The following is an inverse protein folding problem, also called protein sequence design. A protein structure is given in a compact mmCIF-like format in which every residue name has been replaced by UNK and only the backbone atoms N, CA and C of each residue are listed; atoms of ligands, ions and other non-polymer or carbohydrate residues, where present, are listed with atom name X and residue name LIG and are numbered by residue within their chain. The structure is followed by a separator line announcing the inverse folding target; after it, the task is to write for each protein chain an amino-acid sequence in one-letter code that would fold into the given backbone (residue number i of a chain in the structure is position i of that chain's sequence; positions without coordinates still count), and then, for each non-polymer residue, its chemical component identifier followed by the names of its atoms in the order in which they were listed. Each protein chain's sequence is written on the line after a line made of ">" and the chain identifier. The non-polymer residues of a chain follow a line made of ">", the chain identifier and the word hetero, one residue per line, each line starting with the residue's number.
data_IF_868286714458
#
_entry.id   IF_868286714458
#
_cell.length_a   1.000
_cell.length_b   1.000
_cell.length_c   1.000
_cell.angle_alpha   90.00
_cell.angle_beta   90.00
_cell.angle_gamma   90.00
#
_symmetry.space_group_name_H-M   'P 1'
#
loop_
_entity.id
_entity.type
_entity.pdbx_description
1 polymer ?
#
# COMPACT_ATOMS: atom_id res chain seq x y z
N UNK A 1 10.23 -1.59 10.57
CA UNK A 1 9.11 -2.39 9.20
C UNK A 1 8.60 -3.44 10.11
N UNK A 2 7.46 -3.37 10.28
CA UNK A 2 6.46 -4.13 10.58
C UNK A 2 5.93 -4.89 9.77
N UNK A 3 5.57 -6.40 9.62
CA UNK A 3 4.87 -7.70 9.13
C UNK A 3 3.91 -8.41 9.91
N UNK A 4 2.93 -8.28 9.13
CA UNK A 4 1.57 -9.56 9.97
C UNK A 4 1.04 -10.21 8.70
N UNK A 5 0.97 -11.95 9.01
CA UNK A 5 0.77 -12.95 8.59
C UNK A 5 -0.85 -12.64 8.78
N UNK A 6 -2.06 -12.32 8.06
CA UNK A 6 -3.30 -13.05 7.87
C UNK A 6 -3.12 -14.49 8.10
N UNK A 7 -3.72 -15.41 8.85
CA UNK A 7 -3.82 -16.71 9.36
C UNK A 7 -5.59 -17.12 8.67
N UNK A 8 -6.24 -17.45 7.70
CA UNK A 8 -6.71 -18.03 7.64
C UNK A 8 -7.75 -18.43 9.17
N UNK A 9 -9.18 -18.94 9.15
CA UNK A 9 -9.35 -19.62 9.61
C UNK A 9 -9.44 -21.13 10.33
N UNK A 10 -9.51 -21.71 8.80
CA UNK A 10 -9.04 -22.73 8.36
C UNK A 10 -7.51 -23.47 8.84
N UNK A 11 -6.62 -22.61 8.95
CA UNK A 11 -5.43 -22.93 9.45
C UNK A 11 -5.10 -23.19 11.22
N UNK A 12 -6.57 -22.63 11.61
CA UNK A 12 -6.38 -22.65 13.11
C UNK A 12 -7.43 -23.75 13.89
N UNK A 13 -7.17 -24.42 15.30
CA UNK A 13 -8.41 -25.58 15.86
C UNK A 13 -9.10 -24.89 16.07
N UNK A 14 -9.47 -24.00 16.38
CA UNK A 14 -10.50 -23.75 16.63
C UNK A 14 -11.20 -22.45 15.61
N UNK A 15 -10.87 -22.60 14.26
CA UNK A 15 -11.50 -21.80 13.50
C UNK A 15 -11.34 -20.17 13.71
N UNK A 16 -12.46 -19.31 13.60
CA UNK A 16 -13.01 -18.15 14.18
C UNK A 16 -13.06 -17.69 15.91
N UNK A 17 -13.38 -18.66 16.26
CA UNK A 17 -13.29 -18.97 17.57
C UNK A 17 -11.89 -18.62 18.59
N UNK A 18 -11.07 -19.48 17.43
CA UNK A 18 -9.53 -19.22 18.04
C UNK A 18 -9.25 -17.98 18.80
N UNK A 19 -8.67 -17.81 20.00
CA UNK A 19 -7.80 -16.57 20.45
C UNK A 19 -6.47 -16.21 19.39
N UNK A 20 -6.30 -17.04 18.49
CA UNK A 20 -5.05 -15.91 18.03
C UNK A 20 -5.66 -15.73 16.34
N UNK A 21 -6.69 -15.88 16.04
CA UNK A 21 -7.78 -15.56 14.93
C UNK A 21 -7.98 -13.63 15.14
N UNK A 22 -7.00 -12.87 14.33
CA UNK A 22 -7.59 -11.44 13.75
C UNK A 22 -7.77 -11.93 12.46
N UNK A 23 -8.91 -10.90 11.82
CA UNK A 23 -9.67 -10.06 11.18
C UNK A 23 -8.61 -9.38 10.70
N UNK A 24 -8.70 -9.14 9.02
CA UNK A 24 -7.39 -8.24 8.54
C UNK A 24 -7.58 -6.49 9.54
N UNK A 25 -8.82 -5.82 9.26
CA UNK A 25 -9.05 -4.76 10.16
C UNK A 25 -8.33 -4.71 11.49
N UNK A 26 -8.33 -5.54 12.10
CA UNK A 26 -7.51 -5.52 13.70
C UNK A 26 -6.30 -5.86 13.33
N UNK A 27 -5.34 -6.59 12.91
CA UNK A 27 -4.41 -6.43 12.18
C UNK A 27 -3.56 -5.56 11.90
N UNK A 28 -4.68 -4.88 10.90
CA UNK A 28 -4.33 -3.25 10.22
C UNK A 28 -4.39 -2.01 11.21
N UNK A 29 -4.99 -1.95 11.92
CA UNK A 29 -5.07 -1.02 13.21
C UNK A 29 -4.12 -1.42 14.28
N UNK A 30 -3.34 -2.88 14.59
CA UNK A 30 -2.10 -3.38 15.24
C UNK A 30 -0.84 -2.75 14.67
N UNK A 31 -0.73 -2.71 13.40
CA UNK A 31 0.04 -2.19 12.69
C UNK A 31 0.58 -0.76 12.59
N UNK A 32 -1.09 -0.33 12.73
CA UNK A 32 -0.70 1.00 12.85
C UNK A 32 -0.16 1.77 14.22
N UNK A 33 -1.02 0.88 15.45
CA UNK A 33 -0.12 1.13 16.85
C UNK A 33 1.07 0.96 17.35
N UNK A 34 1.56 -0.34 16.40
CA UNK A 34 2.99 -0.22 16.32
C UNK A 34 3.54 0.97 16.05
N UNK A 35 3.21 1.55 14.93
CA UNK A 35 3.92 2.95 14.27
C UNK A 35 3.77 4.17 15.24
N UNK A 36 2.39 4.20 15.77
CA UNK A 36 2.10 5.03 16.88
C UNK A 36 2.89 5.12 18.26
N UNK A 37 3.27 4.01 18.52
CA UNK A 37 4.03 3.67 19.77
C UNK A 37 5.37 3.96 19.67
N UNK A 38 5.96 3.97 18.29
CA UNK A 38 7.50 4.71 17.74
C UNK A 38 7.07 5.89 17.41
N UNK A 39 6.22 6.62 17.64
CA UNK A 39 5.98 8.50 17.92
C UNK A 39 6.25 8.80 16.70
N UNK A 40 5.74 8.00 15.32
CA UNK A 40 5.79 7.88 14.32
C UNK A 40 4.42 7.98 14.08
N UNK A 41 4.01 9.87 13.34
CA UNK A 41 2.52 9.77 12.78
C UNK A 41 2.65 10.06 11.51
N UNK A 42 2.07 9.15 10.50
CA UNK A 42 1.66 9.15 9.34
C UNK A 42 0.63 10.56 8.99
N UNK A 43 1.15 11.16 8.27
CA UNK A 43 0.25 12.54 7.61
C UNK A 43 -1.09 12.10 7.43
N UNK A 44 -1.27 11.01 6.22
CA UNK A 44 -2.57 10.44 5.71
C UNK A 44 -2.31 8.69 5.71
N UNK A 45 -3.68 8.03 6.04
CA UNK A 45 -3.31 6.99 5.54
C UNK A 45 -4.51 6.39 5.09
N UNK A 46 -3.42 5.48 3.50
CA UNK A 46 -4.41 5.46 2.25
C UNK A 46 -4.42 4.14 2.50
N UNK A 47 -5.88 3.85 2.20
CA UNK A 47 -5.88 2.44 2.32
C UNK A 47 -7.31 1.78 0.72
N UNK A 48 -7.37 0.13 0.71
CA UNK A 48 -8.01 0.07 -0.28
C UNK A 48 -9.65 -0.51 0.05
N UNK A 49 -10.40 -0.23 -0.52
CA UNK A 49 -12.09 -0.48 -0.89
C UNK A 49 -13.03 -1.20 0.22
N UNK A 50 -11.78 -2.69 1.07
CA UNK A 50 -12.48 -3.37 1.70
C UNK A 50 -11.95 -2.95 3.15
N UNK A 51 -11.05 -1.95 3.20
CA UNK A 51 -10.92 -1.16 4.33
C UNK A 51 -12.17 -0.11 4.82
N UNK A 52 -12.26 1.14 3.84
CA UNK A 52 -13.03 2.29 3.45
C UNK A 52 -14.12 2.01 3.40
N UNK A 53 -14.69 0.77 2.90
CA UNK A 53 -16.24 0.05 3.40
C UNK A 53 -16.31 -0.17 5.04
N UNK A 54 -15.45 -0.16 5.61
CA UNK A 54 -15.48 -0.92 7.02
C UNK A 54 -15.42 0.35 7.70
N UNK A 55 -16.73 0.92 8.28
CA UNK A 55 -17.02 2.12 9.24
C UNK A 55 -16.31 1.74 10.65
N UNK A 56 -16.45 0.72 11.62
CA UNK A 56 -15.97 0.70 12.53
C UNK A 56 -13.77 0.50 12.17
N UNK A 57 -13.51 0.12 11.02
CA UNK A 57 -11.93 0.54 10.94
C UNK A 57 -11.75 1.96 10.65
N UNK A 58 -12.69 2.72 10.14
CA UNK A 58 -12.30 4.22 9.76
C UNK A 58 -12.67 4.76 11.52
N UNK A 59 -13.57 4.60 12.08
CA UNK A 59 -13.28 5.19 13.50
C UNK A 59 -12.88 4.80 14.33
N UNK A 60 -12.02 4.31 14.01
CA UNK A 60 -10.96 3.21 15.08
C UNK A 60 -9.41 4.45 14.16
N UNK A 61 -9.61 4.78 13.39
CA UNK A 61 -8.39 5.93 12.41
C UNK A 61 -8.94 6.71 13.19
N UNK A 62 -10.10 7.82 13.09
CA UNK A 62 -10.54 8.87 14.02
C UNK A 62 -10.21 9.07 15.28
N UNK A 63 -11.04 8.03 15.97
CA UNK A 63 -10.36 7.61 17.40
C UNK A 63 -8.61 8.10 17.67
N UNK A 64 -7.91 7.50 17.00
CA UNK A 64 -6.24 7.72 16.77
C UNK A 64 -6.07 9.40 16.45
N UNK A 65 -6.64 9.91 16.04
CA UNK A 65 -6.71 11.40 15.51
C UNK A 65 -6.22 11.30 13.98
N UNK A 66 -6.43 10.33 13.03
CA UNK A 66 -5.43 9.81 11.98
C UNK A 66 -6.30 9.80 10.36
N UNK A 67 -5.71 10.96 9.63
CA UNK A 67 -6.62 11.22 8.34
C UNK A 67 -6.67 9.92 7.83
N UNK A 68 -7.39 9.88 6.94
CA UNK A 68 -7.21 8.71 5.88
C UNK A 68 -7.73 9.18 4.61
N UNK A 69 -7.22 8.49 3.18
CA UNK A 69 -8.16 8.49 2.36
C UNK A 69 -8.29 6.95 1.76
N UNK A 70 -9.56 6.94 1.54
CA UNK A 70 -9.89 5.77 1.45
C UNK A 70 -10.81 4.61 0.23
N UNK A 71 -10.91 3.91 -0.57
CA UNK A 71 -11.77 3.24 -1.63
C UNK A 71 -12.82 3.12 -0.77
N UNK A 72 -14.58 3.48 -1.72
CA UNK A 72 -15.57 2.58 -0.91
C UNK A 72 -16.37 1.61 -1.71
N UNK A 73 -17.21 0.81 -1.75
CA UNK A 73 -17.83 0.15 -2.39
C UNK A 73 -19.02 0.94 -2.94
N UNK A 74 -18.92 0.44 -4.61
CA UNK A 74 -20.56 1.56 -5.47
C UNK A 74 -21.97 1.09 -4.79
N UNK A 75 -22.27 -0.01 -4.00
CA UNK A 75 -23.51 0.34 -3.24
C UNK A 75 -23.15 1.11 -2.13
N UNK A 76 -22.45 1.71 -1.32
CA UNK A 76 -22.44 2.34 -0.34
C UNK A 76 -23.75 3.51 0.21
N UNK A 77 -24.04 3.60 1.36
CA UNK A 77 -25.57 4.29 1.18
C UNK A 77 -24.69 5.44 1.76
N UNK A 78 -25.12 6.36 1.41
CA UNK A 78 -24.86 7.90 1.66
C UNK A 78 -26.07 8.99 1.68
N UNK A 79 -25.55 9.92 2.80
CA UNK A 79 -27.04 10.53 2.67
C UNK A 79 -26.66 12.54 3.03
N UNK A 80 -27.10 12.95 2.01
CA UNK A 80 -27.07 14.35 1.48
C UNK A 80 -27.91 15.37 2.11
N UNK A 81 -27.41 16.21 3.06
CA UNK A 81 -28.02 17.39 3.78
C UNK A 81 -28.15 18.80 2.49
N UNK A 82 -29.06 18.95 1.52
CA UNK A 82 -28.80 20.28 0.95
C UNK A 82 -30.00 20.86 1.22
N UNK A 83 -29.93 22.19 1.75
CA UNK A 83 -31.48 23.10 1.98
C UNK A 83 -32.33 22.25 2.83
N UNK A 84 -32.07 21.55 4.01
CA UNK A 84 -32.82 21.33 4.29
C UNK A 84 -33.27 19.65 4.13
N UNK A 85 -33.21 19.43 2.81
CA UNK A 85 -34.18 18.19 2.50
C UNK A 85 -32.84 16.99 2.80
N UNK A 86 -33.24 15.80 3.51
CA UNK A 86 -32.23 14.68 3.64
C UNK A 86 -32.78 13.74 2.45
N UNK A 87 -31.62 13.52 1.94
CA UNK A 87 -31.76 12.18 0.68
C UNK A 87 -30.70 11.16 1.02
N UNK A 88 -31.46 9.73 1.00
CA UNK A 88 -29.98 8.88 1.60
C UNK A 88 -30.21 8.10 0.01
N UNK A 89 -29.47 7.72 -0.58
CA UNK A 89 -29.44 6.51 -1.75
C UNK A 89 -27.61 6.09 -1.62
N UNK A 90 -27.90 5.30 -2.92
CA UNK A 90 -26.40 4.69 -2.91
C UNK A 90 -25.84 5.88 -3.63
N UNK A 91 -24.13 5.60 -3.84
CA UNK A 91 -23.43 6.13 -4.47
C UNK A 91 -23.13 6.14 -5.60
N UNK A 92 -23.19 4.79 -6.42
CA UNK A 92 -23.45 5.52 -7.82
C UNK A 92 -24.29 6.01 -8.61
N UNK A 93 -26.01 5.61 -7.90
CA UNK A 93 -26.92 6.03 -7.98
C UNK A 93 -26.82 7.26 -8.03
N UNK A 94 -26.33 7.92 -6.76
CA UNK A 94 -26.15 9.50 -6.83
C UNK A 94 -24.97 10.06 -7.95
N UNK A 95 -23.83 9.52 -8.41
CA UNK A 95 -22.75 9.77 -9.32
C UNK A 95 -23.54 9.78 -10.80
N UNK A 96 -24.21 8.65 -10.96
CA UNK A 96 -25.56 8.47 -12.03
C UNK A 96 -26.53 9.93 -12.28
N UNK A 97 -26.46 10.17 -11.25
CA UNK A 97 -27.58 11.26 -10.86
C UNK A 97 -27.33 12.95 -11.35
N UNK A 98 -25.59 13.03 -11.35
CA UNK A 98 -24.98 14.52 -11.32
C UNK A 98 -24.57 13.92 -12.91
N UNK A 99 -24.73 15.88 -13.10
CA UNK A 99 -24.54 16.66 -14.23
C UNK A 99 -23.14 16.50 -14.70
N UNK A 100 -22.65 16.58 -16.58
CA UNK A 100 -21.38 16.44 -16.28
C UNK A 100 -20.30 17.66 -16.24
N UNK A 101 -20.99 18.97 -16.00
CA UNK A 101 -21.12 20.02 -15.09
C UNK A 101 -20.51 20.07 -14.14
N UNK A 102 -21.06 19.41 -13.57
CA UNK A 102 -20.84 19.40 -12.00
C UNK A 102 -19.34 18.61 -11.46
N UNK A 103 -18.78 17.81 -12.82
CA UNK A 103 -17.26 16.84 -12.44
C UNK A 103 -16.01 17.91 -12.59
N UNK A 104 -14.90 18.43 -12.03
CA UNK A 104 -13.83 18.93 -12.32
C UNK A 104 -13.00 17.87 -13.31
N UNK A 105 -12.59 18.19 -14.39
CA UNK A 105 -11.00 18.06 -15.02
C UNK A 105 -9.63 17.81 -14.39
N UNK A 106 -9.12 16.51 -14.18
CA UNK A 106 -8.31 16.63 -13.78
C UNK A 106 -7.12 15.66 -14.51
N UNK A 107 -6.19 16.68 -15.34
CA UNK A 107 -4.58 16.02 -15.78
C UNK A 107 -3.59 14.97 -14.98
N UNK A 108 -3.64 13.96 -14.56
CA UNK A 108 -2.70 13.14 -14.06
C UNK A 108 -1.40 13.37 -15.22
N UNK A 109 -0.08 13.56 -14.72
CA UNK A 109 0.94 13.08 -15.40
C UNK A 109 1.92 12.10 -14.51
N UNK A 110 0.97 10.90 -15.31
CA UNK A 110 1.96 9.36 -15.19
C UNK A 110 2.78 9.37 -16.49
N UNK A 111 3.14 8.15 -16.46
CA UNK A 111 3.98 7.95 -17.89
C UNK A 111 3.21 7.87 -18.52
N UNK A 112 2.20 7.31 -19.13
CA UNK A 112 0.59 7.84 -19.52
C UNK A 112 -0.26 9.08 -19.13
N UNK A 113 -0.12 9.84 -19.73
CA UNK A 113 -1.12 10.85 -19.17
C UNK A 113 -2.51 10.14 -18.99
N UNK A 114 -3.43 10.30 -17.85
CA UNK A 114 -4.74 9.74 -17.95
C UNK A 114 -5.66 11.09 -16.96
N UNK A 115 -6.70 11.34 -17.96
CA UNK A 115 -7.35 12.08 -17.79
C UNK A 115 -8.85 11.95 -16.68
N UNK A 116 -9.17 12.23 -15.78
CA UNK A 116 -10.03 12.05 -15.01
C UNK A 116 -11.26 13.06 -14.91
N UNK A 117 -12.39 13.07 -14.45
CA UNK A 117 -13.46 13.43 -14.00
C UNK A 117 -13.39 13.24 -12.33
N UNK A 118 -13.94 14.34 -11.60
CA UNK A 118 -13.82 14.45 -10.63
C UNK A 118 -15.07 15.23 -9.65
N UNK A 119 -15.77 14.76 -9.18
CA UNK A 119 -17.38 15.34 -7.90
C UNK A 119 -16.58 15.10 -6.76
N UNK A 120 -16.54 16.28 -5.80
CA UNK A 120 -16.65 16.45 -4.44
C UNK A 120 -18.07 16.70 -3.78
N UNK A 121 -18.22 15.69 -2.51
CA UNK A 121 -19.85 15.68 -2.17
C UNK A 121 -19.16 15.86 -0.43
N UNK A 122 -19.87 16.06 -0.15
CA UNK A 122 -20.25 16.34 1.73
C UNK A 122 -21.55 15.46 1.81
N UNK A 123 -21.28 14.21 2.36
CA UNK A 123 -21.84 13.23 3.11
C UNK A 123 -22.03 12.71 4.34
N UNK A 124 -22.94 12.31 4.94
CA UNK A 124 -23.01 11.65 6.37
C UNK A 124 -23.06 10.20 6.03
N UNK A 125 -22.62 9.33 6.60
CA UNK A 125 -22.46 7.60 6.12
C UNK A 125 -22.93 6.81 7.61
N UNK A 126 -23.62 6.26 7.36
CA UNK A 126 -24.22 5.22 8.64
C UNK A 126 -23.58 4.71 9.51
N UNK A 127 -23.55 5.01 10.82
CA UNK A 127 -22.87 4.64 11.45
C UNK A 127 -21.63 5.00 11.66
N UNK A 128 -21.30 6.34 10.85
CA UNK A 128 -20.16 7.01 10.84
C UNK A 128 -20.42 8.49 11.36
N UNK A 129 -20.13 9.08 12.61
CA UNK A 129 -20.54 10.49 12.79
C UNK A 129 -19.60 11.53 12.64
N UNK A 130 -20.96 12.42 12.12
CA UNK A 130 -20.55 14.12 11.26
C UNK A 130 -20.18 13.47 10.05
N UNK A 131 -20.15 14.99 9.31
CA UNK A 131 -19.67 15.08 7.71
C UNK A 131 -18.65 14.31 7.16
N UNK A 132 -18.45 13.90 6.13
CA UNK A 132 -17.45 13.32 5.72
C UNK A 132 -17.47 13.91 3.84
N UNK A 133 -16.18 14.18 3.71
CA UNK A 133 -15.62 14.40 1.94
C UNK A 133 -15.96 13.09 0.91
N UNK A 134 -16.46 12.82 0.36
CA UNK A 134 -16.76 11.44 -0.77
C UNK A 134 -16.39 12.03 -1.99
N UNK A 135 -15.32 11.85 -2.91
CA UNK A 135 -14.97 11.76 -4.12
C UNK A 135 -15.45 10.91 -5.15
N UNK A 136 -16.52 10.91 -5.80
CA UNK A 136 -16.37 10.45 -7.45
C UNK A 136 -15.14 10.51 -7.98
N UNK A 137 -14.68 9.44 -9.10
CA UNK A 137 -13.54 9.91 -9.81
C UNK A 137 -14.11 8.67 -11.34
N UNK A 138 -14.26 9.30 -12.58
CA UNK A 138 -14.61 8.94 -13.41
C UNK A 138 -13.29 8.83 -14.34
N UNK A 139 -13.02 7.84 -15.26
CA UNK A 139 -12.30 7.76 -16.39
C UNK A 139 -12.68 8.75 -17.95
N UNK A 140 -13.63 9.32 -18.00
CA UNK A 140 -14.90 9.60 -18.57
C UNK A 140 -15.48 10.89 -17.99
N UNK A 141 -16.17 11.73 -18.87
CA UNK A 141 -16.90 13.07 -18.80
C UNK A 141 -18.11 12.69 -17.94
N UNK A 142 -18.77 11.66 -18.54
CA UNK A 142 -20.38 11.13 -17.98
C UNK A 142 -20.60 10.02 -17.50
N UNK A 143 -21.49 9.78 -16.68
CA UNK A 143 -21.49 8.15 -16.29
C UNK A 143 -21.74 7.04 -17.00
N UNK A 144 -22.58 7.21 -18.12
CA UNK A 144 -22.81 6.23 -19.31
C UNK A 144 -21.43 6.32 -19.83
N UNK A 145 -19.98 6.59 -20.57
CA UNK A 145 -19.36 6.50 -20.99
C UNK A 145 -17.96 5.71 -20.31
N UNK A 146 -18.20 6.37 -18.89
CA UNK A 146 -16.79 5.56 -17.73
C UNK A 146 -17.15 4.06 -18.06
N UNK A 147 -16.11 3.91 -18.05
CA UNK A 147 -15.56 2.26 -17.86
C UNK A 147 -15.41 2.05 -16.73
N UNK A 148 -14.60 3.29 -15.74
CA UNK A 148 -13.66 2.79 -14.36
C UNK A 148 -14.46 3.71 -13.95
N UNK A 149 -14.84 3.91 -12.83
CA UNK A 149 -15.95 4.39 -11.93
C UNK A 149 -15.15 4.19 -10.14
N UNK A 150 -14.36 5.36 -9.45
CA UNK A 150 -13.81 5.29 -8.24
C UNK A 150 -14.93 5.44 -7.23
N UNK A 151 -14.53 5.48 -6.50
CA UNK A 151 -15.27 5.98 -4.90
C UNK A 151 -14.32 5.99 -4.10
N UNK A 152 -14.28 7.60 -3.49
CA UNK A 152 -13.51 7.27 -2.58
C UNK A 152 -14.12 8.47 -1.10
N UNK A 153 -13.45 8.15 0.31
CA UNK A 153 -14.23 8.51 1.41
C UNK A 153 -12.53 9.05 1.97
N UNK A 154 -13.03 10.24 3.18
CA UNK A 154 -11.72 11.00 3.75
C UNK A 154 -12.72 12.01 4.63
N UNK A 155 -11.79 11.72 5.99
CA UNK A 155 -12.26 12.86 7.07
C UNK A 155 -11.06 14.06 6.84
N UNK A 156 -10.24 14.01 5.73
CA UNK A 156 -9.39 15.70 5.68
C UNK A 156 -10.65 16.83 5.67
N UNK A 157 -9.83 18.01 6.37
CA UNK A 157 -10.68 18.97 6.31
C UNK A 157 -11.29 19.38 5.07
N UNK A 158 -12.32 19.43 4.57
CA UNK A 158 -13.13 20.03 3.81
C UNK A 158 -12.67 21.22 2.62
N UNK A 159 -11.95 22.18 3.09
CA UNK A 159 -11.21 23.11 2.33
C UNK A 159 -9.88 22.53 1.96
N UNK A 160 -9.30 21.98 2.20
CA UNK A 160 -8.27 20.77 1.64
C UNK A 160 -8.45 19.96 0.89
N UNK A 161 -9.71 18.95 0.55
CA UNK A 161 -9.94 18.38 -0.42
C UNK A 161 -10.19 18.71 -1.49
N UNK A 162 -9.46 18.57 -2.51
CA UNK A 162 -9.33 18.86 -3.94
C UNK A 162 -9.92 18.34 -5.15
N UNK A 163 -10.06 18.17 -6.00
CA UNK A 163 -9.81 17.19 -7.37
C UNK A 163 -8.78 16.33 -7.14
N UNK A 164 -7.69 17.50 -7.61
CA UNK A 164 -6.29 17.51 -7.81
C UNK A 164 -5.95 16.40 -6.92
N UNK A 165 -5.82 16.70 -5.26
CA UNK A 165 -5.15 16.17 -4.28
C UNK A 165 -5.93 14.76 -3.93
N UNK A 166 -7.08 14.34 -4.32
CA UNK A 166 -8.09 13.40 -4.25
C UNK A 166 -7.01 12.52 -5.29
N UNK A 167 -6.80 12.56 -6.55
CA UNK A 167 -6.36 11.42 -7.29
C UNK A 167 -4.98 11.20 -7.09
N UNK A 168 -4.01 12.36 -6.97
CA UNK A 168 -2.64 12.63 -6.58
C UNK A 168 -2.25 11.58 -5.57
N UNK A 169 -3.11 12.26 -4.22
CA UNK A 169 -3.26 11.31 -2.83
C UNK A 169 -2.83 9.68 -3.06
N UNK A 170 -4.29 9.44 -3.63
CA UNK A 170 -4.49 8.21 -4.04
C UNK A 170 -3.52 7.37 -4.75
N UNK A 171 -2.79 8.22 -5.75
CA UNK A 171 -1.90 7.12 -6.67
C UNK A 171 -0.52 6.62 -5.96
N UNK A 172 -0.69 7.18 -4.82
CA UNK A 172 0.51 6.65 -4.21
C UNK A 172 0.28 5.39 -3.26
N UNK A 173 -1.03 4.89 -3.43
CA UNK A 173 -1.44 3.28 -3.02
C UNK A 173 -0.58 2.24 -4.12
N UNK A 174 -0.27 2.94 -5.42
CA UNK A 174 0.20 1.82 -6.05
C UNK A 174 1.76 1.77 -5.81
N UNK A 175 2.39 1.95 -5.22
CA UNK A 175 3.40 1.82 -4.34
C UNK A 175 3.31 0.48 -3.82
N UNK A 176 2.45 -0.39 -3.54
CA UNK A 176 2.30 -1.62 -2.44
C UNK A 176 2.48 -1.97 -4.06
N UNK A 177 1.61 -2.06 -4.81
CA UNK A 177 1.60 -3.13 -5.68
C UNK A 177 2.74 -3.27 -6.95
N UNK A 178 3.60 -2.31 -6.78
CA UNK A 178 4.85 -2.21 -7.76
C UNK A 178 5.76 -2.76 -6.75
N UNK A 179 6.09 -2.40 -4.87
CA UNK A 179 6.22 -3.50 -4.10
C UNK A 179 6.46 -5.29 -4.53
N UNK A 180 4.79 -5.52 -4.82
CA UNK A 180 4.87 -6.75 -4.16
C UNK A 180 5.07 -7.39 -5.67
N UNK A 181 5.22 -7.01 -7.22
CA UNK A 181 5.42 -6.99 -8.17
C UNK A 181 6.89 -7.26 -8.22
N UNK A 182 7.93 -6.30 -7.77
CA UNK A 182 9.46 -6.29 -7.54
C UNK A 182 9.61 -7.61 -6.34
N UNK A 183 9.02 -7.94 -5.41
CA UNK A 183 9.50 -8.44 -4.47
C UNK A 183 9.32 -9.77 -5.09
N UNK A 184 8.01 -9.76 -5.12
CA UNK A 184 8.40 -11.56 -6.30
C UNK A 184 8.51 -11.74 -7.36
N UNK A 185 9.11 -10.92 -8.07
CA UNK A 185 9.95 -10.99 -9.22
C UNK A 185 11.60 -10.97 -8.87
N UNK A 186 11.74 -10.59 -8.19
CA UNK A 186 13.31 -10.15 -7.57
C UNK A 186 14.24 -10.65 -6.88
N UNK A 187 13.28 -11.05 -5.62
CA UNK A 187 13.75 -11.14 -4.14
C UNK A 187 13.04 -12.60 -3.68
N UNK A 188 12.12 -13.32 -4.78
CA UNK A 188 11.85 -14.69 -3.96
C UNK A 188 10.62 -14.60 -3.03
N UNK A 189 10.52 -13.21 -2.89
CA UNK A 189 8.44 -13.23 -1.74
C UNK A 189 7.80 -14.66 -1.76
N UNK A 190 7.73 -15.32 -2.95
CA UNK A 190 7.41 -16.54 -3.90
C UNK A 190 8.27 -17.72 -3.55
N UNK A 191 9.48 -17.50 -3.18
CA UNK A 191 10.20 -18.90 -3.23
C UNK A 191 9.66 -19.31 -2.14
N UNK A 192 9.58 -19.40 -1.09
CA UNK A 192 9.64 -19.94 0.25
C UNK A 192 9.06 -21.31 0.24
N UNK A 193 10.08 -22.08 0.98
CA UNK A 193 9.80 -23.50 1.19
C UNK A 193 9.24 -23.99 2.10
N UNK A 194 8.83 -22.88 3.82
CA UNK A 194 8.78 -23.12 4.61
C UNK A 194 6.96 -23.28 4.52
N UNK A 195 6.61 -24.41 5.78
CA UNK A 195 5.68 -24.12 6.12
C UNK A 195 5.08 -23.81 7.43
N UNK A 196 5.75 -22.89 8.24
CA UNK A 196 6.00 -22.55 9.11
C UNK A 196 5.39 -21.00 9.44
N UNK A 197 4.66 -20.59 10.35
CA UNK A 197 4.16 -19.50 10.78
C UNK A 197 5.34 -18.20 10.78
N UNK A 198 5.99 -18.82 11.72
CA UNK A 198 7.39 -17.96 12.11
C UNK A 198 8.67 -17.84 10.91
N UNK A 199 8.82 -19.19 10.33
CA UNK A 199 9.93 -19.33 9.13
C UNK A 199 9.31 -18.85 8.09
N UNK A 200 7.94 -18.47 7.70
CA UNK A 200 7.60 -17.04 6.98
C UNK A 200 7.55 -16.69 6.85
N UNK A 201 7.38 -15.42 8.47
CA UNK A 201 7.26 -14.35 8.61
C UNK A 201 9.15 -14.05 8.74
N UNK A 202 10.04 -14.73 9.03
CA UNK A 202 11.45 -14.24 8.78
C UNK A 202 11.74 -14.35 7.36
N UNK A 203 11.42 -15.17 6.62
CA UNK A 203 11.28 -15.09 5.10
C UNK A 203 10.57 -13.70 4.67
N UNK A 204 9.85 -13.01 4.93
CA UNK A 204 9.53 -11.90 4.60
C UNK A 204 9.82 -10.91 5.13
N UNK A 205 10.32 -11.09 6.37
CA UNK A 205 11.41 -9.74 6.77
C UNK A 205 12.58 -9.46 6.03
N UNK A 206 13.17 -11.09 5.81
CA UNK A 206 14.21 -10.57 5.02
C UNK A 206 14.26 -10.05 3.54
N UNK A 207 13.77 -10.60 3.03
CA UNK A 207 12.65 -9.78 1.73
C UNK A 207 12.30 -8.30 1.70
N UNK A 208 12.40 -8.29 3.03
CA UNK A 208 11.43 -6.39 2.95
C UNK A 208 12.32 -6.02 3.33
N UNK A 209 13.59 -6.39 4.29
CA UNK A 209 14.71 -5.60 4.55
C UNK A 209 15.93 -5.37 2.93
N UNK A 210 15.83 -6.17 2.26
CA UNK A 210 16.46 -6.10 1.03
C UNK A 210 15.84 -5.80 0.35
N UNK A 211 14.76 -5.09 0.02
CA UNK A 211 13.80 -4.34 -0.79
C UNK A 211 14.13 -3.47 -0.90
N UNK A 212 13.98 -2.43 0.77
CA UNK A 212 14.23 -1.74 1.40
C UNK A 212 15.36 -1.08 0.91
N UNK A 213 16.47 -1.77 1.39
CA UNK A 213 17.69 -1.72 1.62
C UNK A 213 18.06 -1.00 0.08
N UNK A 214 17.76 -1.74 -0.94
CA UNK A 214 17.90 -1.19 -2.30
C UNK A 214 17.48 0.02 -2.79
N UNK A 215 16.50 -0.65 -2.34
CA UNK A 215 15.56 0.93 -2.92
C UNK A 215 16.28 2.17 -2.02
N UNK A 216 16.29 2.01 -0.92
CA UNK A 216 17.27 3.25 -0.29
C UNK A 216 18.12 3.53 -0.78
N UNK A 217 19.23 2.84 -1.35
CA UNK A 217 20.18 2.87 -1.75
C UNK A 217 20.43 3.61 -3.20
N UNK A 218 19.40 3.42 -3.94
CA UNK A 218 18.60 3.85 -5.59
C UNK A 218 17.82 5.52 -5.85
N UNK A 219 17.55 5.80 -4.31
CA UNK A 219 16.92 6.21 -4.16
C UNK A 219 17.86 8.15 -3.56
N UNK A 220 18.80 7.58 -2.68
CA UNK A 220 20.25 8.02 -2.26
C UNK A 220 21.53 8.59 -2.76
N UNK A 221 21.04 7.64 -4.05
CA UNK A 221 22.30 7.16 -5.18
C UNK A 221 23.48 6.40 -4.47
N UNK A 222 23.52 5.55 -3.19
CA UNK A 222 24.62 5.08 -2.60
C UNK A 222 25.09 4.29 -3.45
N UNK A 223 24.14 3.84 -4.03
CA UNK A 223 24.97 2.82 -5.91
C UNK A 223 26.02 3.31 -6.54
N UNK A 224 25.41 4.60 -6.92
CA UNK A 224 26.07 5.46 -7.60
C UNK A 224 27.79 5.59 -8.03
N UNK A 225 28.18 5.99 -8.40
CA UNK A 225 29.71 6.41 -8.78
C UNK A 225 30.50 4.99 -8.60
N UNK A 226 30.15 4.25 -7.77
CA UNK A 226 31.35 2.92 -7.24
C UNK A 226 30.57 1.91 -8.18
N UNK A 227 29.18 1.61 -8.18
CA UNK A 227 28.74 0.43 -8.58
C UNK A 227 28.13 0.53 -10.10
N UNK A 228 27.84 1.84 -10.42
CA UNK A 228 26.87 2.48 -11.45
C UNK A 228 27.53 3.80 -12.12
N UNK A 229 27.96 3.37 -13.50
CA UNK A 229 28.33 4.72 -14.43
C UNK A 229 26.55 5.66 -14.99
N UNK A 230 25.66 4.97 -14.97
CA UNK A 230 24.76 5.37 -15.39
C UNK A 230 23.45 5.44 -14.38
N UNK A 231 22.48 6.77 -14.63
CA UNK A 231 21.25 6.58 -13.58
C UNK A 231 20.54 5.16 -13.83
N UNK A 232 20.61 4.57 -12.18
CA UNK A 232 19.42 3.58 -11.67
C UNK A 232 18.02 3.86 -11.83
N UNK A 233 17.52 3.63 -12.66
CA UNK A 233 16.34 4.42 -12.77
C UNK A 233 15.13 3.82 -12.14
N UNK A 234 15.25 1.93 -12.45
CA UNK A 234 14.43 0.96 -12.09
C UNK A 234 15.14 0.33 -11.12
N UNK A 235 13.82 -0.80 -10.59
CA UNK A 235 14.64 -2.05 -9.21
C UNK A 235 15.58 -2.73 -9.71
N UNK A 236 15.35 -3.51 -10.72
CA UNK A 236 16.63 -4.47 -11.11
C UNK A 236 17.83 -3.67 -11.53
N UNK A 237 17.89 -2.70 -12.19
CA UNK A 237 19.03 -2.05 -12.11
C UNK A 237 19.70 -1.90 -10.93
N UNK A 238 19.27 -1.46 -10.05
CA UNK A 238 19.54 -1.12 -8.45
C UNK A 238 20.04 -2.34 -7.95
N UNK A 239 19.25 -3.48 -7.88
CA UNK A 239 19.40 -5.08 -7.73
C UNK A 239 21.02 -5.35 -8.46
N UNK A 240 21.02 -5.42 -10.00
CA UNK A 240 22.10 -5.89 -10.66
C UNK A 240 23.23 -4.81 -10.10
N UNK A 241 23.30 -3.58 -9.65
CA UNK A 241 24.40 -3.03 -9.14
C UNK A 241 24.68 -3.44 -7.96
N UNK A 242 23.89 -3.57 -7.03
CA UNK A 242 24.21 -4.23 -5.84
C UNK A 242 24.81 -5.32 -5.98
N UNK A 243 24.17 -6.52 -6.80
CA UNK A 243 24.98 -7.83 -6.45
C UNK A 243 26.25 -7.50 -7.20
N UNK A 244 26.74 -6.94 -8.36
CA UNK A 244 28.03 -6.49 -8.49
C UNK A 244 28.51 -6.18 -7.59
N UNK A 245 28.28 -5.10 -6.42
CA UNK A 245 29.07 -4.19 -5.43
C UNK A 245 29.59 -6.06 -4.57
N UNK A 246 28.35 -6.57 -4.03
CA UNK A 246 28.62 -7.94 -3.12
C UNK A 246 29.55 -8.90 -4.03
N UNK A 247 29.28 -9.22 -5.25
CA UNK A 247 30.11 -9.98 -5.67
C UNK A 247 31.78 -9.44 -5.90
N UNK A 248 31.95 -8.88 -5.94
CA UNK A 248 33.46 -8.10 -5.93
C UNK A 248 33.65 -8.08 -4.33
N UNK A 249 33.41 -7.75 -3.83
CA UNK A 249 33.48 -7.30 -2.63
C UNK A 249 33.68 -9.00 -2.14
N UNK A 250 33.16 -9.76 -1.96
CA UNK A 250 33.19 -11.37 -1.80
C UNK A 250 34.63 -11.68 -2.41
N UNK A 251 34.79 -11.71 -3.48
CA UNK A 251 35.80 -12.10 -4.31
C UNK A 251 36.64 -11.25 -3.81
N UNK A 252 36.94 -10.12 -3.57
CA UNK A 252 38.11 -9.46 -2.78
C UNK A 252 38.26 -10.19 -1.25
N UNK A 253 37.31 -10.31 -0.62
CA UNK A 253 37.07 -11.34 1.04
C UNK A 253 37.84 -12.40 0.67
N UNK A 254 37.23 -13.44 -0.64
CA UNK A 254 37.85 -14.40 -1.12
C UNK A 254 39.50 -14.89 -0.66
N UNK A 255 40.00 -13.89 -1.72
CA UNK A 255 41.11 -14.05 -1.74
C UNK A 255 42.49 -13.78 -0.43
N UNK A 256 41.82 -13.23 0.21
CA UNK A 256 42.73 -12.99 2.09
C UNK A 256 41.76 -14.12 2.83
N UNK A 257 41.08 -14.72 2.56
CA UNK A 257 40.60 -15.63 3.85
C UNK A 257 39.97 -16.73 3.00
N UNK A 258 40.61 -17.61 2.16
CA UNK A 258 40.12 -18.49 1.54
C UNK A 258 40.78 -19.76 2.47
N UNK A 259 41.88 -19.51 3.11
CA UNK A 259 41.46 -20.86 4.34
C UNK A 259 40.22 -21.01 5.36
N UNK A 260 40.09 -19.56 5.41
CA UNK A 260 38.80 -19.50 6.43
C UNK A 260 37.11 -19.98 5.53
N UNK A 261 37.52 -20.01 4.65
CA UNK A 261 36.16 -20.44 3.42
C UNK A 261 36.71 -22.05 3.16
N UNK A 262 37.43 -22.61 3.31
CA UNK A 262 37.75 -23.56 2.87
C UNK A 262 37.26 -24.55 4.12
N UNK A 263 37.59 -24.20 5.42
CA UNK A 263 37.47 -24.79 6.62
C UNK A 263 35.90 -24.89 7.03
N UNK A 264 35.14 -23.72 6.83
CA UNK A 264 33.49 -23.51 6.67
C UNK A 264 32.89 -24.81 5.60
N UNK A 265 33.40 -24.64 4.73
CA UNK A 265 33.09 -26.07 3.78
C UNK A 265 32.99 -27.15 4.33
N UNK A 266 34.42 -27.77 4.54
CA UNK A 266 34.60 -28.39 4.89
C UNK A 266 34.00 -28.73 6.59
N UNK A 267 33.51 -28.04 7.25
CA UNK A 267 32.35 -28.33 8.29
C UNK A 267 31.22 -29.02 7.99
N UNK A 268 30.79 -28.22 6.37
CA UNK A 268 29.54 -29.22 5.78
C UNK A 268 29.73 -30.65 5.06
N UNK A 269 30.30 -31.17 4.88
CA UNK A 269 31.45 -32.68 4.17
C UNK A 269 31.84 -32.14 3.40
N UNK A 270 32.07 -30.93 2.70
CA UNK A 270 32.48 -30.73 1.22
C UNK A 270 34.05 -30.55 1.27
N UNK A 271 34.59 -31.06 0.38
CA UNK A 271 35.97 -30.68 0.05
C UNK A 271 36.05 -29.95 -1.43
N UNK A 272 36.85 -28.82 -1.22
CA UNK A 272 36.89 -27.95 -1.80
C UNK A 272 38.62 -28.03 -2.52
N UNK A 273 38.72 -28.59 -3.52
CA UNK A 273 39.88 -28.50 -4.41
C UNK A 273 40.31 -27.24 -4.49
#
# INVERSE_FOLDING_TARGET
>A
LDIELYQHATSLPEGKKDPEFLKKPEIALNLIDKTLQRKYRPGIVIIDSGYGNNTSFLKNLENRKLKYLGGIAKNRKVTLKKEGIITSMRIDELAKSLAKEEFTEVNLNLDKPKTVWVKILEVEISQLEGIRSVAIVMNADTFDSATDIDYFITNVDQTKVTPQWVVETYSQRNWVEVFYREAKGWLGLKEYQVRHKKSLLRHFILVFCAYTFILWHKLTGGLRRRWGNKPLKTFPEALEAFRTAISYRFHNWLKNNGDVFARYKASFGYVWS
#
